data_IF_474241648471
#
_entry.id   IF_474241648471
#
_cell.length_a   1.000
_cell.length_b   1.000
_cell.length_c   1.000
_cell.angle_alpha   90.00
_cell.angle_beta   90.00
_cell.angle_gamma   90.00
#
_symmetry.space_group_name_H-M   'P 1'
#
loop_
_entity.id
_entity.type
_entity.pdbx_description
1 polymer ?
#
# COMPACT_ATOMS: atom_id res chain seq x y z
N UNK A 1 -41.90 36.93 -41.84
CA UNK A 1 -41.02 35.70 -41.27
C UNK A 1 -40.27 36.31 -40.55
N UNK A 2 -39.96 36.10 -39.06
CA UNK A 2 -38.86 37.39 -38.71
C UNK A 2 -38.01 35.74 -37.66
N UNK A 3 -36.93 35.52 -37.81
CA UNK A 3 -36.40 34.64 -36.43
C UNK A 3 -36.02 35.20 -35.09
N UNK A 4 -36.58 35.17 -34.07
CA UNK A 4 -36.19 35.73 -33.01
C UNK A 4 -34.69 35.31 -32.38
N UNK A 5 -33.86 35.53 -31.69
CA UNK A 5 -32.81 34.71 -31.82
C UNK A 5 -32.92 35.01 -29.93
N UNK A 6 -33.32 33.64 -29.72
CA UNK A 6 -33.23 33.12 -27.83
C UNK A 6 -31.95 33.04 -27.57
N UNK A 7 -32.02 34.30 -26.16
CA UNK A 7 -30.95 34.47 -25.34
C UNK A 7 -31.10 33.75 -24.23
N UNK A 8 -29.23 33.07 -24.14
CA UNK A 8 -29.55 31.92 -23.09
C UNK A 8 -30.52 32.71 -21.30
N UNK A 9 -30.46 33.95 -21.19
CA UNK A 9 -31.25 34.56 -20.12
C UNK A 9 -32.13 34.20 -20.10
N UNK A 10 -33.20 33.98 -21.09
CA UNK A 10 -34.79 33.55 -20.92
C UNK A 10 -34.53 31.94 -20.55
N UNK A 11 -33.87 31.39 -20.16
CA UNK A 11 -34.26 30.01 -19.66
C UNK A 11 -33.55 30.01 -18.40
N UNK A 12 -32.38 30.96 -17.90
CA UNK A 12 -32.74 30.89 -16.35
C UNK A 12 -33.76 31.68 -15.60
N UNK A 13 -35.03 32.06 -16.06
CA UNK A 13 -36.21 32.12 -15.38
C UNK A 13 -37.09 31.17 -15.41
N UNK A 14 -37.03 30.51 -16.63
CA UNK A 14 -37.85 29.20 -16.40
C UNK A 14 -37.41 27.67 -16.08
N UNK A 15 -36.69 27.48 -15.00
CA UNK A 15 -35.82 26.34 -14.53
C UNK A 15 -35.91 26.35 -12.91
N UNK A 16 -36.83 25.45 -12.38
CA UNK A 16 -36.33 25.42 -10.90
C UNK A 16 -35.04 24.53 -11.09
N UNK A 17 -33.91 25.17 -11.39
CA UNK A 17 -32.72 24.51 -10.76
C UNK A 17 -32.74 24.64 -9.04
N UNK A 18 -33.13 23.05 -8.50
CA UNK A 18 -33.30 22.96 -7.27
C UNK A 18 -31.45 22.98 -7.33
N UNK A 19 -30.83 23.89 -6.90
CA UNK A 19 -29.50 24.68 -5.82
C UNK A 19 -29.52 23.16 -5.10
N UNK A 20 -29.07 22.27 -5.47
CA UNK A 20 -28.60 20.82 -4.34
C UNK A 20 -27.89 21.90 -3.47
N UNK A 21 -28.09 22.46 -2.27
CA UNK A 21 -27.65 23.32 -1.07
C UNK A 21 -26.66 22.15 -0.64
N UNK A 22 -25.40 22.26 -0.79
CA UNK A 22 -24.16 21.77 -0.24
C UNK A 22 -24.00 22.16 1.25
N UNK A 23 -24.73 21.39 1.81
CA UNK A 23 -25.18 21.39 3.24
C UNK A 23 -23.68 20.61 3.92
N UNK A 24 -22.29 21.52 4.09
CA UNK A 24 -21.13 20.74 5.13
C UNK A 24 -21.94 20.57 6.13
N UNK A 25 -21.92 18.85 6.27
CA UNK A 25 -22.26 18.22 7.70
C UNK A 25 -21.11 18.88 8.36
N UNK A 26 -21.68 19.92 9.38
CA UNK A 26 -20.93 20.25 10.46
C UNK A 26 -21.09 19.24 11.65
N UNK A 27 -20.07 18.32 11.66
CA UNK A 27 -20.05 17.52 12.76
C UNK A 27 -19.44 16.02 12.49
N UNK A 28 -19.71 15.90 11.26
CA UNK A 28 -19.52 14.38 11.43
C UNK A 28 -17.57 14.36 11.41
N UNK A 29 -17.36 13.35 12.64
CA UNK A 29 -16.23 13.10 13.71
C UNK A 29 -15.24 12.63 12.51
N UNK A 30 -13.80 12.96 11.96
CA UNK A 30 -13.11 12.87 10.54
C UNK A 30 -12.68 11.15 11.51
N UNK A 31 -13.21 9.99 10.71
CA UNK A 31 -12.69 8.87 11.14
C UNK A 31 -11.13 8.56 10.98
N UNK A 32 -10.24 8.94 11.92
CA UNK A 32 -8.89 8.34 12.08
C UNK A 32 -8.97 6.80 12.42
N UNK A 33 -9.44 6.46 12.48
CA UNK A 33 -9.62 4.95 12.74
C UNK A 33 -8.02 4.22 11.10
N UNK A 34 -7.42 3.73 12.40
CA UNK A 34 -6.44 3.47 11.19
C UNK A 34 -6.42 2.56 9.12
N UNK A 35 -6.68 3.34 8.35
CA UNK A 35 -7.05 3.13 7.21
C UNK A 35 -6.82 1.68 6.58
N UNK A 36 -4.94 1.58 7.17
CA UNK A 36 -4.35 0.12 6.68
C UNK A 36 -4.72 -0.65 7.63
N UNK A 37 -4.51 -2.08 7.44
CA UNK A 37 -4.75 -2.91 8.92
C UNK A 37 -3.35 -3.41 9.42
N UNK A 38 -3.28 -2.97 10.89
CA UNK A 38 -1.79 -3.09 11.55
C UNK A 38 -1.25 -4.01 10.79
N UNK A 39 -1.45 -5.23 10.40
CA UNK A 39 -0.50 -6.44 10.14
C UNK A 39 0.24 -5.68 9.03
N UNK A 40 0.01 -5.01 8.06
CA UNK A 40 0.80 -4.39 7.07
C UNK A 40 1.40 -3.39 7.56
N UNK A 41 1.46 -2.41 7.97
CA UNK A 41 2.19 -2.09 8.38
C UNK A 41 3.40 -2.40 9.45
N UNK A 42 3.50 -3.70 10.30
CA UNK A 42 4.70 -4.11 10.89
C UNK A 42 5.22 -5.33 9.53
N UNK A 43 4.35 -5.45 8.41
CA UNK A 43 5.33 -6.16 7.33
C UNK A 43 6.31 -4.86 6.77
N UNK A 44 5.72 -3.79 6.39
CA UNK A 44 6.40 -2.95 6.04
C UNK A 44 7.40 -2.12 6.33
N UNK A 45 7.52 -2.03 7.87
CA UNK A 45 8.04 -1.94 8.86
C UNK A 45 9.52 -2.87 8.80
N UNK A 46 8.90 -4.18 8.76
CA UNK A 46 10.13 -5.45 8.82
C UNK A 46 11.18 -5.78 7.53
N UNK A 47 10.52 -4.80 6.41
CA UNK A 47 11.10 -5.85 5.00
C UNK A 47 12.00 -4.03 5.30
N UNK A 48 11.67 -3.21 5.40
CA UNK A 48 12.38 -1.81 5.43
C UNK A 48 13.34 -2.05 5.79
N UNK A 49 13.39 -2.38 7.46
CA UNK A 49 14.59 -2.79 8.62
C UNK A 49 15.55 -4.15 7.49
N UNK A 50 14.83 -5.09 7.38
CA UNK A 50 15.55 -6.08 6.36
C UNK A 50 16.47 -5.52 5.49
N UNK A 51 15.65 -4.65 4.65
CA UNK A 51 16.76 -4.57 2.95
C UNK A 51 18.09 -3.22 4.05
N UNK A 52 17.98 -2.98 4.94
CA UNK A 52 19.20 -2.34 6.08
C UNK A 52 20.33 -2.92 6.20
N UNK A 53 19.48 -3.76 7.27
CA UNK A 53 19.75 -4.32 8.48
C UNK A 53 21.24 -5.99 7.61
N UNK A 54 19.89 -6.67 6.88
CA UNK A 54 21.04 -7.73 6.44
C UNK A 54 21.64 -7.13 5.38
N UNK A 55 22.18 -6.32 4.60
CA UNK A 55 23.08 -6.35 3.69
C UNK A 55 24.21 -5.58 4.62
N UNK A 56 24.15 -4.32 5.04
CA UNK A 56 24.94 -3.51 6.18
C UNK A 56 25.70 -4.50 7.28
N UNK A 57 24.72 -5.27 7.52
CA UNK A 57 24.96 -6.34 8.90
C UNK A 57 26.05 -7.72 8.22
N UNK A 58 25.71 -7.69 7.08
CA UNK A 58 26.72 -8.77 6.45
C UNK A 58 27.90 -8.30 6.13
N UNK A 59 28.12 -7.12 5.28
CA UNK A 59 29.38 -6.28 5.34
C UNK A 59 30.34 -6.54 6.43
N UNK A 60 29.72 -5.27 7.68
CA UNK A 60 30.56 -5.88 8.68
C UNK A 60 30.83 -7.39 9.44
N UNK A 61 30.36 -8.33 9.63
CA UNK A 61 30.02 -9.28 10.02
C UNK A 61 31.33 -9.80 8.94
N UNK A 62 31.10 -9.72 7.99
CA UNK A 62 32.26 -10.98 6.99
C UNK A 62 33.92 -9.81 6.76
N UNK A 63 33.53 -8.43 6.69
CA UNK A 63 34.32 -7.91 7.21
C UNK A 63 35.52 -8.05 8.18
N UNK A 64 34.81 -7.97 9.74
CA UNK A 64 35.79 -8.46 10.86
C UNK A 64 35.75 -9.97 10.97
N UNK A 65 34.41 -10.94 10.34
CA UNK A 65 35.33 -11.87 11.01
C UNK A 65 35.86 -13.26 9.81
N UNK A 66 35.84 -12.81 8.64
CA UNK A 66 35.72 -14.11 7.57
C UNK A 66 37.15 -13.06 6.75
N UNK A 67 37.30 -11.81 6.11
CA UNK A 67 37.67 -10.83 5.71
C UNK A 67 39.29 -10.15 6.09
N UNK A 68 39.51 -9.95 7.37
CA UNK A 68 40.44 -9.96 8.27
C UNK A 68 40.29 -7.94 7.84
N UNK A 69 39.51 -7.08 7.91
CA UNK A 69 39.44 -6.31 7.09
C UNK A 69 39.49 -5.48 5.42
N UNK A 70 39.57 -6.51 4.52
CA UNK A 70 39.33 -6.99 3.39
C UNK A 70 37.73 -5.89 2.99
N UNK A 71 37.56 -4.66 2.41
CA UNK A 71 36.37 -4.09 2.54
C UNK A 71 35.81 -4.65 1.08
N UNK A 72 36.95 -4.88 0.02
CA UNK A 72 36.61 -5.31 -1.31
C UNK A 72 35.28 -6.67 -1.45
N UNK A 73 36.15 -7.36 -0.77
CA UNK A 73 35.48 -8.88 -0.80
C UNK A 73 33.96 -8.75 0.30
N UNK A 74 34.30 -8.11 1.75
CA UNK A 74 33.08 -7.90 2.41
C UNK A 74 31.88 -6.80 1.24
N UNK A 75 32.30 -6.11 0.61
CA UNK A 75 31.48 -5.36 -0.19
C UNK A 75 30.64 -6.18 -0.94
N UNK A 76 31.71 -7.18 -1.67
CA UNK A 76 31.14 -8.15 -3.02
C UNK A 76 29.95 -9.27 -2.32
N UNK A 77 30.14 -9.49 -0.49
CA UNK A 77 29.64 -10.22 0.03
C UNK A 77 28.13 -9.85 0.10
N UNK A 78 28.18 -8.09 0.12
CA UNK A 78 27.55 -7.51 0.81
C UNK A 78 26.46 -7.37 -0.60
N UNK A 79 26.49 -6.85 -1.62
CA UNK A 79 25.96 -7.02 -2.41
C UNK A 79 25.24 -8.53 -3.00
N UNK A 80 26.05 -9.47 -2.84
CA UNK A 80 25.38 -10.62 -2.95
C UNK A 80 24.14 -10.89 -2.11
N UNK A 81 24.50 -10.83 -0.56
CA UNK A 81 23.41 -10.64 -0.15
C UNK A 81 21.81 -9.76 0.14
N UNK A 82 21.96 -8.85 -0.88
CA UNK A 82 21.06 -7.98 -1.51
C UNK A 82 20.44 -8.54 -2.46
N UNK A 83 20.78 -8.93 -3.47
CA UNK A 83 20.02 -9.68 -4.02
C UNK A 83 19.40 -11.11 -3.81
N UNK A 84 19.82 -11.86 -2.32
CA UNK A 84 19.72 -12.84 -1.30
C UNK A 84 18.23 -12.27 -1.09
N UNK A 85 18.34 -11.12 0.06
CA UNK A 85 17.19 -10.32 0.22
C UNK A 85 16.35 -10.13 -0.85
N UNK A 86 16.42 -9.74 -1.69
CA UNK A 86 15.30 -9.26 -2.99
C UNK A 86 14.40 -11.10 -3.30
N UNK A 87 15.17 -11.81 -3.62
CA UNK A 87 14.68 -12.92 -4.01
C UNK A 87 13.94 -13.70 -2.44
N UNK A 88 14.12 -13.52 -1.05
CA UNK A 88 13.50 -13.69 0.05
C UNK A 88 12.34 -12.85 0.31
N UNK A 89 12.54 -11.63 -0.57
CA UNK A 89 11.24 -10.75 -0.13
C UNK A 89 10.23 -11.21 -1.52
N UNK A 90 10.34 -11.60 -2.80
CA UNK A 90 9.64 -11.84 -3.32
C UNK A 90 9.29 -13.56 -3.15
N UNK A 91 9.84 -14.45 -2.29
CA UNK A 91 9.33 -15.73 -1.92
C UNK A 91 8.33 -14.99 -0.70
N UNK A 92 8.29 -14.40 0.57
CA UNK A 92 7.62 -13.96 1.27
C UNK A 92 6.26 -13.65 0.49
N UNK A 93 6.18 -12.33 -0.27
CA UNK A 93 5.33 -12.03 -0.71
C UNK A 93 4.17 -12.94 -1.45
N UNK A 94 4.83 -14.02 -1.95
CA UNK A 94 4.16 -15.18 -3.04
C UNK A 94 3.56 -15.81 -1.44
N UNK A 95 4.60 -16.41 -0.54
CA UNK A 95 3.59 -17.12 0.68
C UNK A 95 2.53 -16.57 1.36
N UNK A 96 2.59 -15.08 1.39
CA UNK A 96 1.65 -14.08 1.90
C UNK A 96 0.42 -13.99 1.01
N UNK A 97 0.55 -13.69 0.01
CA UNK A 97 -0.74 -13.72 -1.24
C UNK A 97 -1.44 -14.77 -0.89
N UNK A 98 -0.61 -16.45 -1.43
CA UNK A 98 -1.53 -17.23 -1.00
C UNK A 98 -2.57 -17.75 0.46
N UNK A 99 -2.18 -17.59 1.69
CA UNK A 99 -2.50 -17.07 3.02
C UNK A 99 -3.73 -16.46 3.07
N UNK A 100 -3.04 -14.99 2.57
CA UNK A 100 -5.01 -14.30 2.25
C UNK A 100 -5.81 -15.01 1.30
N UNK A 101 -5.36 -15.29 0.20
CA UNK A 101 -6.29 -16.37 -0.41
C UNK A 101 -6.89 -17.41 0.06
N UNK A 102 -6.16 -18.22 1.09
CA UNK A 102 -7.10 -19.24 1.71
C UNK A 102 -7.82 -18.98 3.28
N UNK A 103 -7.44 -17.25 3.44
CA UNK A 103 -8.39 -16.89 4.59
C UNK A 103 -9.56 -16.27 3.79
N UNK A 104 -9.62 -15.76 3.03
CA UNK A 104 -10.37 -15.16 2.11
C UNK A 104 -11.74 -16.13 1.68
N UNK A 105 -10.98 -17.43 1.22
CA UNK A 105 -11.54 -18.57 1.01
C UNK A 105 -12.70 -19.37 1.82
N UNK A 106 -11.86 -19.36 3.28
CA UNK A 106 -12.45 -20.31 4.43
C UNK A 106 -13.68 -19.45 5.26
N UNK A 107 -13.62 -17.88 4.56
CA UNK A 107 -14.26 -16.97 5.46
C UNK A 107 -15.55 -17.24 4.45
N UNK A 108 -15.71 -17.54 2.77
CA UNK A 108 -16.43 -17.97 2.22
C UNK A 108 -17.66 -18.87 2.34
N UNK A 109 -16.77 -19.93 2.46
CA UNK A 109 -17.55 -21.19 3.34
C UNK A 109 -18.45 -21.35 4.38
N UNK A 110 -17.42 -20.50 5.31
CA UNK A 110 -18.68 -20.22 6.79
C UNK A 110 -19.38 -19.48 6.61
N UNK A 111 -19.70 -18.19 5.70
CA UNK A 111 -20.81 -17.41 5.15
C UNK A 111 -22.03 -18.17 4.35
N UNK A 112 -21.74 -19.30 3.36
CA UNK A 112 -22.26 -20.05 3.17
C UNK A 112 -23.17 -21.14 3.82
N UNK A 113 -22.53 -21.46 4.71
CA UNK A 113 -23.00 -22.83 5.83
C UNK A 113 -23.95 -22.14 6.61
N UNK A 114 -24.07 -20.87 7.07
CA UNK A 114 -24.48 -20.08 8.06
C UNK A 114 -26.14 -19.45 7.50
N UNK A 115 -26.69 -19.67 5.89
CA UNK A 115 -27.37 -19.17 5.51
C UNK A 115 -28.21 -20.65 5.40
#
# INVERSE_FOLDING_TARGET
>A
MATQRRTPHDRIAAGEEKEAEFKPVAGGKSNIAPAVPAHVIFKLLGFTLAMIVVPIGSYFLTLNSIFRGNSTFAGATAAIMANVVLIGYVIVAMREDQSEALEAAAKEEESKKSL
#
